data_IF_349320805832
#
_entry.id   IF_349320805832
#
_cell.length_a   1.000
_cell.length_b   1.000
_cell.length_c   1.000
_cell.angle_alpha   90.00
_cell.angle_beta   90.00
_cell.angle_gamma   90.00
#
_symmetry.space_group_name_H-M   'P 1'
#
loop_
_entity.id
_entity.type
_entity.pdbx_description
1 polymer ?
#
# COMPACT_ATOMS: atom_id res chain seq x y z
N UNK A 1 -14.32 3.02 18.08
CA UNK A 1 -16.17 2.67 18.88
C UNK A 1 -16.89 2.65 17.49
N UNK A 2 -17.77 1.51 17.65
CA UNK A 2 -18.75 0.99 16.20
C UNK A 2 -19.56 2.36 16.33
N UNK A 3 -19.68 3.15 14.92
CA UNK A 3 -20.23 4.52 15.25
C UNK A 3 -19.55 5.69 14.88
N UNK A 4 -18.77 5.94 14.89
CA UNK A 4 -17.63 6.74 14.49
C UNK A 4 -17.59 7.03 12.70
N UNK A 5 -17.68 5.88 12.01
CA UNK A 5 -18.24 6.29 10.75
C UNK A 5 -19.29 6.63 10.05
N UNK A 6 -20.37 6.07 10.68
CA UNK A 6 -21.57 6.32 10.32
C UNK A 6 -21.73 8.00 10.91
N UNK A 7 -20.78 8.57 11.77
CA UNK A 7 -20.87 10.09 12.29
C UNK A 7 -20.04 10.99 11.19
N UNK A 8 -19.42 10.37 11.45
CA UNK A 8 -18.22 11.24 9.94
C UNK A 8 -19.06 11.30 8.59
N UNK A 9 -20.13 10.32 8.24
CA UNK A 9 -20.42 10.21 7.16
C UNK A 9 -21.64 11.39 6.94
N UNK A 10 -22.78 11.05 8.05
CA UNK A 10 -23.66 12.08 8.45
C UNK A 10 -23.62 13.50 8.76
N UNK A 11 -22.34 13.89 9.43
CA UNK A 11 -22.46 14.96 10.28
C UNK A 11 -20.78 15.80 9.73
N UNK A 12 -19.87 14.87 9.99
CA UNK A 12 -18.68 15.75 9.44
C UNK A 12 -18.67 16.04 8.14
N UNK A 13 -18.87 14.93 7.19
CA UNK A 13 -18.83 15.26 5.85
C UNK A 13 -19.73 16.34 4.82
N UNK A 14 -20.87 16.48 5.07
CA UNK A 14 -21.57 17.53 4.94
C UNK A 14 -21.43 18.85 5.71
N UNK A 15 -20.66 18.59 6.18
CA UNK A 15 -19.70 19.82 6.81
C UNK A 15 -18.47 20.38 6.23
N UNK A 16 -17.77 19.44 5.61
CA UNK A 16 -16.65 19.18 5.11
C UNK A 16 -16.65 20.10 3.42
N UNK A 17 -17.83 19.74 3.42
CA UNK A 17 -18.18 19.59 1.29
C UNK A 17 -19.02 20.67 1.55
N UNK A 18 -18.53 22.40 2.41
CA UNK A 18 -18.89 23.40 1.96
C UNK A 18 -18.62 23.67 0.83
N UNK A 19 -18.61 25.23 0.38
CA UNK A 19 -18.48 25.48 -1.39
C UNK A 19 -17.05 25.73 -0.92
N UNK A 20 -16.04 25.58 -2.17
CA UNK A 20 -15.00 25.95 -2.76
C UNK A 20 -14.21 26.41 -1.77
N UNK A 21 -13.24 25.91 -0.83
CA UNK A 21 -12.81 26.88 0.24
C UNK A 21 -11.11 26.40 -0.86
N UNK A 22 -10.36 27.66 -1.08
CA UNK A 22 -9.18 27.70 -1.75
C UNK A 22 -8.04 27.74 -0.78
N UNK A 23 -7.13 26.35 -0.99
CA UNK A 23 -6.17 26.15 0.52
C UNK A 23 -4.93 25.93 -0.09
N UNK A 24 -3.77 26.14 0.84
CA UNK A 24 -2.49 25.54 -0.13
C UNK A 24 -2.47 24.33 0.47
N UNK A 25 -2.01 23.62 -0.68
CA UNK A 25 -1.59 22.35 -1.19
C UNK A 25 -1.01 21.37 0.10
N UNK A 26 -0.07 22.18 0.95
CA UNK A 26 0.71 21.67 1.67
C UNK A 26 0.39 22.03 2.91
N UNK A 27 -0.39 23.11 3.00
CA UNK A 27 -1.02 23.08 4.04
C UNK A 27 -1.75 21.72 5.08
N UNK A 28 -3.03 21.66 3.06
CA UNK A 28 -4.14 20.28 3.95
C UNK A 28 -3.62 19.11 4.31
N UNK A 29 -2.11 18.86 3.16
CA UNK A 29 -1.38 17.52 2.80
C UNK A 29 -0.40 17.32 4.58
N UNK A 30 -0.32 18.66 5.17
CA UNK A 30 0.65 18.52 6.70
C UNK A 30 -0.90 18.42 7.84
N UNK A 31 -2.01 19.24 7.62
CA UNK A 31 -3.36 18.56 8.49
C UNK A 31 -3.66 17.13 8.44
N UNK A 32 -3.34 16.63 7.67
CA UNK A 32 -3.96 15.30 7.19
C UNK A 32 -3.58 14.22 8.39
N UNK A 33 -2.16 14.76 8.28
CA UNK A 33 -0.65 13.99 8.83
C UNK A 33 -0.83 13.77 9.98
N UNK A 34 -1.25 15.17 10.37
CA UNK A 34 -1.08 15.78 12.06
C UNK A 34 -2.56 15.31 12.81
N UNK A 35 -3.55 15.09 12.38
CA UNK A 35 -5.40 15.10 12.44
C UNK A 35 -4.85 13.44 12.85
N UNK A 36 -4.34 12.15 11.71
CA UNK A 36 -3.87 11.31 11.84
C UNK A 36 -2.93 10.48 12.76
N UNK A 37 -2.25 11.43 13.03
CA UNK A 37 -1.33 10.80 13.88
C UNK A 37 -1.66 10.29 15.24
N UNK A 38 -1.55 9.43 15.54
CA UNK A 38 -1.53 8.84 17.30
C UNK A 38 -0.85 9.28 17.94
N UNK A 39 -1.11 10.07 19.32
CA UNK A 39 -0.18 10.85 20.25
C UNK A 39 0.50 9.26 20.82
N UNK A 40 0.25 7.98 20.61
CA UNK A 40 1.47 6.94 21.13
C UNK A 40 0.89 5.71 20.53
N UNK A 41 2.11 5.39 19.90
CA UNK A 41 2.09 3.98 18.76
C UNK A 41 2.07 2.69 19.98
N UNK A 42 2.00 3.08 20.97
CA UNK A 42 2.46 1.93 21.85
C UNK A 42 1.26 0.86 21.73
N UNK A 43 -0.25 0.84 21.12
CA UNK A 43 -1.77 0.24 21.23
C UNK A 43 -1.99 0.02 19.75
N UNK A 44 -1.39 1.58 18.71
CA UNK A 44 -1.85 1.40 17.63
C UNK A 44 -0.87 1.99 16.62
N UNK A 45 -0.64 1.85 15.13
CA UNK A 45 0.01 3.11 14.14
C UNK A 45 -0.89 2.67 12.61
N UNK A 46 -0.53 3.96 12.32
CA UNK A 46 -1.15 4.11 10.84
C UNK A 46 0.27 3.08 9.93
N UNK A 47 -0.35 2.32 9.22
CA UNK A 47 0.21 2.06 7.78
C UNK A 47 -0.28 2.15 6.50
N UNK A 48 0.78 2.42 5.63
CA UNK A 48 0.74 2.22 4.02
C UNK A 48 0.93 1.18 3.33
N UNK A 49 0.43 0.85 2.38
CA UNK A 49 0.35 -0.23 1.49
C UNK A 49 -0.07 0.25 0.62
N UNK A 50 0.53 -0.15 -0.57
CA UNK A 50 0.33 0.25 -2.43
C UNK A 50 0.56 -0.32 -3.20
N UNK A 51 -0.15 -0.98 -4.36
CA UNK A 51 -0.75 -1.87 -5.48
C UNK A 51 -0.71 -0.51 -6.71
N UNK A 52 0.39 -1.01 -7.57
CA UNK A 52 0.30 -0.72 -9.01
C UNK A 52 -0.76 -1.82 -10.15
N UNK A 53 -1.58 -1.66 -10.37
CA UNK A 53 -2.61 -2.09 -11.65
C UNK A 53 -2.86 -0.80 -12.83
N UNK A 54 -2.47 -2.11 -13.85
CA UNK A 54 -2.61 -1.92 -15.04
C UNK A 54 -3.85 -1.10 -15.41
N UNK A 55 -3.91 -0.05 -16.28
CA UNK A 55 -5.36 0.31 -16.61
C UNK A 55 -6.80 -0.67 -17.00
N UNK A 56 -6.25 -1.82 -17.38
CA UNK A 56 -6.89 -2.75 -18.12
C UNK A 56 -7.30 -3.53 -16.76
N UNK A 57 -6.84 -3.24 -15.64
CA UNK A 57 -7.29 -4.11 -14.60
C UNK A 57 -8.05 -3.44 -13.06
N UNK A 58 -8.41 -1.92 -13.70
CA UNK A 58 -8.16 -1.13 -12.62
C UNK A 58 -9.83 -1.35 -11.70
N UNK A 59 -11.26 -1.66 -12.61
CA UNK A 59 -12.02 -1.71 -12.11
C UNK A 59 -12.34 -3.01 -11.49
N UNK A 60 -11.73 -3.91 -12.50
CA UNK A 60 -12.35 -5.15 -11.57
C UNK A 60 -11.41 -5.40 -9.97
N UNK A 61 -10.13 -4.60 -9.76
CA UNK A 61 -9.38 -4.24 -8.67
C UNK A 61 -9.75 -3.73 -7.49
N UNK A 62 -10.69 -2.93 -8.57
CA UNK A 62 -10.68 -1.95 -7.07
C UNK A 62 -12.38 -2.23 -6.51
N UNK A 63 -12.88 -3.22 -7.37
CA UNK A 63 -14.62 -3.68 -6.64
C UNK A 63 -13.98 -4.34 -5.57
N UNK A 64 -13.10 -5.65 -6.21
CA UNK A 64 -12.67 -6.47 -5.10
C UNK A 64 -11.91 -6.42 -4.15
N UNK A 65 -10.93 -5.20 -4.47
CA UNK A 65 -10.28 -5.10 -2.95
C UNK A 65 -11.26 -4.25 -1.91
N UNK A 66 -12.08 -3.25 -2.39
CA UNK A 66 -13.34 -3.17 -1.03
C UNK A 66 -14.53 -3.91 -1.11
N UNK A 67 -14.18 -5.48 -1.94
CA UNK A 67 -15.25 -6.46 -1.26
C UNK A 67 -14.23 -7.19 0.04
N UNK A 68 -12.96 -7.70 -0.40
CA UNK A 68 -12.11 -7.82 0.78
C UNK A 68 -12.10 -6.83 1.87
N UNK A 69 -11.36 -6.05 1.82
CA UNK A 69 -11.67 -4.64 2.99
C UNK A 69 -12.88 -5.21 3.72
N UNK A 70 -13.66 -5.18 3.44
CA UNK A 70 -14.96 -5.21 3.70
C UNK A 70 -15.19 -6.12 4.58
N UNK A 71 -15.05 -7.62 4.07
CA UNK A 71 -15.03 -9.04 4.50
C UNK A 71 -14.18 -9.45 5.41
N UNK A 72 -12.72 -8.49 5.48
CA UNK A 72 -11.56 -8.90 6.64
C UNK A 72 -11.95 -7.46 7.46
N UNK A 73 -13.26 -6.93 7.52
CA UNK A 73 -13.53 -5.53 8.22
C UNK A 73 -12.05 -4.57 8.44
N UNK A 74 -11.50 -4.18 7.26
CA UNK A 74 -10.39 -3.66 7.48
C UNK A 74 -10.85 -2.39 7.52
N UNK A 75 -10.10 -1.60 8.69
CA UNK A 75 -10.17 -0.23 9.24
C UNK A 75 -9.21 0.66 8.24
N UNK A 76 -9.68 1.12 6.97
CA UNK A 76 -9.62 1.51 5.77
C UNK A 76 -9.67 3.33 6.17
N UNK A 77 -8.70 4.06 6.35
CA UNK A 77 -8.91 5.51 6.82
C UNK A 77 -9.86 6.47 5.01
N UNK A 78 -8.21 5.84 4.05
CA UNK A 78 -8.09 6.22 3.14
C UNK A 78 -7.67 5.33 1.73
N UNK A 79 -7.91 5.71 0.65
CA UNK A 79 -7.50 4.87 -0.13
C UNK A 79 -7.46 6.28 -1.42
N UNK A 80 -5.86 6.28 -1.89
CA UNK A 80 -5.47 7.36 -2.68
C UNK A 80 -5.56 6.76 -4.05
N UNK A 81 -5.89 7.02 -4.89
CA UNK A 81 -5.75 6.32 -6.28
C UNK A 81 -4.91 7.69 -7.53
N UNK A 82 -3.93 7.14 -7.99
CA UNK A 82 -3.05 7.42 -8.84
C UNK A 82 -2.88 7.60 -9.74
N UNK A 83 -2.78 8.13 -10.91
CA UNK A 83 -1.94 7.09 -12.19
C UNK A 83 -0.89 7.84 -12.47
N UNK A 84 0.02 6.58 -12.64
CA UNK A 84 1.49 6.83 -13.42
C UNK A 84 1.71 6.48 -14.37
N UNK A 85 2.99 6.38 -15.25
CA UNK A 85 3.47 5.96 -16.36
C UNK A 85 4.07 5.19 -15.88
N UNK A 86 4.69 4.32 -17.06
CA UNK A 86 5.12 3.07 -16.82
C UNK A 86 6.93 3.60 -16.40
N UNK A 87 7.23 2.76 -15.82
CA UNK A 87 8.56 3.03 -14.68
C UNK A 87 9.67 1.91 -16.36
N UNK A 88 10.45 2.94 -16.80
CA UNK A 88 11.64 2.53 -17.55
C UNK A 88 13.16 2.51 -17.15
N UNK A 89 13.00 3.12 -15.79
CA UNK A 89 14.98 3.08 -15.74
C UNK A 89 15.17 2.25 -13.89
N UNK A 90 14.05 1.86 -13.33
CA UNK A 90 14.35 0.65 -11.99
C UNK A 90 15.06 -0.24 -12.02
N UNK A 91 15.49 -0.95 -11.77
CA UNK A 91 15.96 -1.80 -12.05
C UNK A 91 14.80 -3.26 -11.39
N UNK A 92 14.18 -3.01 -10.70
CA UNK A 92 12.91 -3.47 -10.29
C UNK A 92 11.76 -2.45 -10.29
N UNK A 93 11.23 -2.54 -11.47
CA UNK A 93 10.57 -1.42 -12.04
C UNK A 93 8.97 -1.93 -11.22
N UNK A 94 8.40 -0.77 -10.67
CA UNK A 94 7.02 -0.75 -9.70
C UNK A 94 5.88 -1.05 -10.93
N UNK A 95 5.80 -0.27 -12.13
CA UNK A 95 5.25 -0.06 -12.65
C UNK A 95 5.36 -0.50 -13.98
N UNK A 96 5.26 -2.17 -14.62
CA UNK A 96 6.16 -2.27 -15.72
C UNK A 96 4.70 -1.89 -17.10
N UNK A 97 4.18 -1.38 -16.84
CA UNK A 97 3.06 -0.01 -17.81
C UNK A 97 2.82 0.64 -16.91
N UNK A 98 1.75 1.41 -18.10
CA UNK A 98 1.00 2.70 -17.35
C UNK A 98 0.25 2.45 -16.50
N UNK A 99 0.02 2.26 -15.29
CA UNK A 99 -0.80 1.65 -14.19
C UNK A 99 -1.68 3.07 -13.21
N UNK A 100 -2.51 2.39 -12.49
CA UNK A 100 -3.10 3.29 -11.42
C UNK A 100 -2.30 2.64 -9.99
N UNK A 101 -1.76 3.67 -9.49
CA UNK A 101 -1.65 3.26 -7.92
C UNK A 101 -2.73 3.15 -6.52
N UNK A 102 -2.98 2.52 -5.96
CA UNK A 102 -4.04 2.10 -4.66
C UNK A 102 -3.05 2.54 -3.76
N UNK A 103 -3.22 3.03 -3.23
CA UNK A 103 -2.47 3.56 -1.82
C UNK A 103 -3.58 3.65 -0.51
N UNK A 104 -3.58 2.08 -0.09
CA UNK A 104 -3.90 2.16 1.26
C UNK A 104 -3.49 2.98 2.42
N UNK A 105 -4.05 3.36 3.37
CA UNK A 105 -3.46 3.92 4.40
C UNK A 105 -4.70 3.55 5.55
N UNK A 106 -4.42 2.59 6.77
CA UNK A 106 -5.10 2.41 7.42
C UNK A 106 -4.22 2.36 8.80
N UNK A 107 -5.72 1.72 10.07
CA UNK A 107 -5.17 1.95 11.21
C UNK A 107 -4.66 0.21 11.43
N UNK A 108 -3.42 -0.12 12.03
CA UNK A 108 -2.95 -1.13 12.72
C UNK A 108 -2.94 -1.44 14.31
N UNK A 109 -3.37 -2.46 14.40
CA UNK A 109 -3.11 -2.54 16.32
C UNK A 109 -1.15 -2.89 16.12
N UNK A 110 -0.92 -3.07 17.13
CA UNK A 110 0.63 -3.04 17.58
C UNK A 110 1.04 -4.28 17.84
N UNK A 111 0.25 -5.40 18.38
CA UNK A 111 0.26 -6.54 18.70
C UNK A 111 0.81 -7.86 18.08
N UNK A 112 0.69 -8.58 18.10
CA UNK A 112 1.65 -9.94 17.28
C UNK A 112 0.56 -10.42 16.56
N UNK A 113 -0.63 -10.81 17.30
CA UNK A 113 -1.83 -11.46 16.48
C UNK A 113 -2.63 -9.98 15.29
N UNK A 114 -2.68 -9.58 15.64
CA UNK A 114 -3.44 -7.66 15.15
C UNK A 114 -2.07 -8.09 13.33
N UNK A 115 -0.89 -7.71 13.80
CA UNK A 115 0.25 -7.90 12.78
C UNK A 115 -0.19 -9.05 11.96
N UNK A 116 -0.16 -10.64 12.40
CA UNK A 116 -0.72 -11.37 11.62
C UNK A 116 -1.47 -11.24 11.06
N UNK A 117 -2.70 -10.33 11.54
CA UNK A 117 -4.14 -10.51 10.60
C UNK A 117 -4.13 -10.12 9.56
N UNK A 118 -3.11 -9.00 9.48
CA UNK A 118 -3.01 -7.83 8.50
C UNK A 118 -1.47 -8.28 7.63
N UNK A 119 -1.08 -9.16 8.08
CA UNK A 119 -0.28 -9.91 7.05
C UNK A 119 -1.15 -10.98 5.78
N UNK A 120 -2.00 -11.57 6.67
CA UNK A 120 -2.72 -12.38 6.60
C UNK A 120 -4.10 -11.89 4.96
N UNK A 121 -4.51 -10.27 5.17
CA UNK A 121 -5.18 -10.04 4.33
C UNK A 121 -4.68 -9.10 3.32
N UNK A 122 -2.93 -8.61 4.18
CA UNK A 122 -2.16 -7.66 2.72
C UNK A 122 -2.09 -8.89 1.89
N UNK A 123 -1.61 -10.35 1.87
CA UNK A 123 -1.18 -11.26 1.29
C UNK A 123 -2.31 -11.63 -0.19
N UNK A 124 -3.73 -11.57 0.72
CA UNK A 124 -5.02 -11.51 -0.17
C UNK A 124 -4.91 -10.20 -0.96
N UNK A 125 -4.47 -9.20 -0.93
CA UNK A 125 -4.26 -8.16 -1.70
C UNK A 125 -3.34 -7.91 -2.54
N UNK A 126 -2.19 -8.88 -2.43
CA UNK A 126 -1.17 -8.65 -3.04
C UNK A 126 -1.41 -9.99 -4.27
N UNK A 127 -2.26 -11.22 -3.91
CA UNK A 127 -2.46 -12.37 -4.47
C UNK A 127 -3.38 -11.37 -5.83
N UNK A 128 -4.62 -10.40 -5.24
CA UNK A 128 -5.45 -10.44 -5.80
C UNK A 128 -4.61 -9.18 -7.41
N UNK A 129 -3.75 -8.13 -6.56
CA UNK A 129 -2.98 -7.80 -7.61
C UNK A 129 -2.22 -8.27 -8.52
N UNK A 130 -1.74 -9.50 -8.52
CA UNK A 130 -1.03 -10.08 -9.26
C UNK A 130 -2.20 -10.74 -10.15
N UNK A 131 -3.61 -11.00 -9.81
CA UNK A 131 -4.19 -11.56 -10.94
C UNK A 131 -5.27 -10.36 -11.88
N UNK A 132 -4.68 -9.24 -11.43
CA UNK A 132 -5.14 -8.12 -12.27
C UNK A 132 -3.81 -7.65 -12.71
N UNK A 133 -2.93 -8.35 -13.37
CA UNK A 133 -1.45 -8.00 -13.91
C UNK A 133 -0.88 -6.73 -13.07
N UNK A 134 -1.16 -6.77 -11.80
CA UNK A 134 -0.40 -5.65 -11.47
C UNK A 134 0.98 -5.86 -10.13
N UNK A 135 1.22 -5.15 -9.14
CA UNK A 135 2.58 -5.06 -8.78
C UNK A 135 1.91 -4.41 -6.88
N UNK A 136 2.85 -4.56 -6.24
CA UNK A 136 2.86 -4.38 -4.69
C UNK A 136 4.33 -3.57 -4.62
N UNK A 137 4.03 -2.65 -3.76
CA UNK A 137 5.05 -1.45 -3.19
C UNK A 137 6.07 -2.08 -2.50
N UNK A 138 7.69 -2.13 -2.92
CA UNK A 138 8.43 -2.94 -1.40
C UNK A 138 8.56 -1.88 -0.74
N UNK A 139 8.90 -0.82 -0.68
CA UNK A 139 9.66 0.33 0.95
C UNK A 139 8.04 -0.12 1.96
N UNK A 140 7.33 -0.58 1.31
CA UNK A 140 6.08 -0.74 2.60
C UNK A 140 6.40 -2.12 3.27
N UNK A 141 5.58 -2.36 4.43
CA UNK A 141 5.79 -3.53 4.93
C UNK A 141 5.54 -5.32 4.36
N UNK A 142 6.71 -5.73 4.35
CA UNK A 142 7.23 -7.06 3.40
C UNK A 142 6.39 -7.86 3.97
N UNK A 143 5.05 -8.07 3.43
CA UNK A 143 4.03 -9.11 4.06
C UNK A 143 3.43 -10.08 2.92
N UNK A 144 4.35 -9.82 1.17
CA UNK A 144 4.38 -10.62 0.57
C UNK A 144 5.10 -12.23 0.75
N UNK A 145 5.00 -13.46 0.13
CA UNK A 145 5.29 -14.42 -0.01
C UNK A 145 6.45 -14.18 -0.41
N UNK A 146 7.29 -15.21 -0.79
CA UNK A 146 8.86 -15.20 -1.39
C UNK A 146 8.13 -15.21 -3.14
N UNK A 147 7.24 -16.43 -3.54
CA UNK A 147 6.36 -16.59 -4.77
C UNK A 147 5.67 -15.84 -5.27
N UNK A 148 5.19 -14.83 -4.49
CA UNK A 148 4.19 -13.75 -4.53
C UNK A 148 5.46 -12.25 -5.23
N UNK A 149 6.55 -12.22 -4.45
CA UNK A 149 7.24 -11.53 -4.93
C UNK A 149 8.07 -11.54 -6.44
N UNK A 150 8.61 -12.89 -6.28
CA UNK A 150 9.07 -13.55 -7.87
C UNK A 150 7.82 -13.45 -8.94
N UNK A 151 6.64 -13.83 -8.71
CA UNK A 151 6.05 -13.74 -9.84
C UNK A 151 5.53 -11.97 -10.02
N UNK A 152 5.57 -11.00 -8.81
CA UNK A 152 5.39 -9.76 -8.85
C UNK A 152 6.59 -9.22 -9.54
N UNK A 153 8.05 -9.42 -10.12
CA UNK A 153 9.35 -8.96 -9.81
C UNK A 153 9.87 -10.24 -10.46
N UNK A 154 9.85 -10.35 -11.79
CA UNK A 154 10.39 -11.32 -12.59
C UNK A 154 11.93 -10.73 -12.44
N UNK A 155 12.17 -9.41 -12.98
CA UNK A 155 13.47 -8.97 -13.00
C UNK A 155 14.37 -9.16 -11.45
N UNK A 156 13.62 -9.36 -10.44
CA UNK A 156 14.50 -10.03 -9.30
C UNK A 156 15.80 -10.66 -9.70
N UNK A 157 15.78 -11.89 -10.59
CA UNK A 157 16.59 -12.67 -10.88
C UNK A 157 18.10 -12.19 -11.30
N UNK A 158 17.63 -11.26 -12.28
CA UNK A 158 18.47 -10.14 -12.80
C UNK A 158 19.24 -9.08 -11.77
N UNK A 159 18.28 -8.62 -10.91
CA UNK A 159 18.59 -7.70 -9.72
C UNK A 159 19.42 -8.59 -8.73
N UNK A 160 19.77 -9.67 -8.68
CA UNK A 160 20.33 -10.49 -7.64
C UNK A 160 21.92 -10.73 -8.39
N UNK A 161 21.83 -10.63 -9.73
CA UNK A 161 23.16 -11.04 -10.53
C UNK A 161 24.02 -9.75 -10.31
N UNK A 162 23.39 -8.51 -10.72
CA UNK A 162 24.10 -7.18 -10.56
C UNK A 162 24.55 -6.81 -9.20
N UNK A 163 24.10 -7.03 -8.26
CA UNK A 163 23.89 -7.47 -6.68
C UNK A 163 25.42 -8.53 -6.35
N UNK A 164 25.26 -9.43 -6.71
CA UNK A 164 26.49 -9.72 -6.42
C UNK A 164 27.53 -9.80 -7.09
N UNK A 165 27.79 -8.69 -8.35
CA UNK A 165 28.44 -8.39 -9.14
C UNK A 165 29.37 -7.07 -8.19
N UNK A 166 28.72 -6.10 -7.61
CA UNK A 166 28.85 -5.41 -7.12
C UNK A 166 29.16 -5.01 -5.66
N UNK A 167 28.44 -5.54 -4.81
CA UNK A 167 28.76 -5.98 -3.64
C UNK A 167 29.05 -7.51 -3.24
N UNK A 168 30.15 -8.66 -3.66
CA UNK A 168 30.29 -9.95 -3.56
C UNK A 168 30.53 -10.19 -2.32
N UNK A 169 31.04 -9.64 -1.28
CA UNK A 169 30.62 -9.68 0.13
C UNK A 169 29.44 -9.54 1.05
N UNK A 170 28.39 -8.98 0.56
CA UNK A 170 27.11 -8.78 0.65
C UNK A 170 27.10 -8.14 2.00
N UNK A 171 28.03 -6.96 1.78
CA UNK A 171 28.01 -5.66 3.07
C UNK A 171 27.20 -4.74 2.93
N UNK A 172 26.50 -4.45 1.63
CA UNK A 172 25.11 -4.04 1.64
C UNK A 172 23.53 -4.52 1.65
N UNK A 173 23.12 -4.53 2.89
CA UNK A 173 21.91 -5.18 3.02
C UNK A 173 20.63 -4.31 3.65
N UNK A 174 19.72 -4.98 3.61
CA UNK A 174 18.20 -4.57 4.00
C UNK A 174 17.16 -5.79 4.28
N UNK A 175 15.95 -5.40 5.26
CA UNK A 175 15.40 -6.34 5.14
C UNK A 175 14.78 -7.21 3.78
N UNK A 176 14.40 -5.89 2.70
CA UNK A 176 14.04 -6.60 1.77
C UNK A 176 14.77 -7.67 0.78
N UNK A 177 16.44 -7.20 0.96
CA UNK A 177 16.91 -8.27 0.62
C UNK A 177 17.17 -9.77 1.25
N UNK A 178 16.88 -9.43 2.50
CA UNK A 178 17.26 -10.93 3.61
C UNK A 178 15.90 -11.38 3.28
N UNK A 179 14.57 -11.03 2.52
CA UNK A 179 13.72 -11.59 2.91
C UNK A 179 13.71 -12.41 1.35
N UNK A 180 13.60 -11.36 0.42
CA UNK A 180 13.47 -12.15 -0.95
C UNK A 180 14.76 -12.19 -1.91
N UNK A 181 15.84 -11.42 -1.47
CA UNK A 181 16.90 -11.76 -2.46
C UNK A 181 18.04 -12.26 -2.00
#
# INVERSE_FOLDING_TARGET
>A
MPGGARLREKVVHPLLMRPTVVKWLNHEASLDVAELEPRTRAMSTYALQEYFIPESGFLGFAQEMAALLRRRNVEALNVSIRHSPRDRVSALPWAPDDVFSFVLYHKQRTWSRARDEVGTWTRELIALALQHGGRHYLPYQLHATVEQFDRAYPEAAQFRRTKQQVDPTGKLSNELWRKYL
#
